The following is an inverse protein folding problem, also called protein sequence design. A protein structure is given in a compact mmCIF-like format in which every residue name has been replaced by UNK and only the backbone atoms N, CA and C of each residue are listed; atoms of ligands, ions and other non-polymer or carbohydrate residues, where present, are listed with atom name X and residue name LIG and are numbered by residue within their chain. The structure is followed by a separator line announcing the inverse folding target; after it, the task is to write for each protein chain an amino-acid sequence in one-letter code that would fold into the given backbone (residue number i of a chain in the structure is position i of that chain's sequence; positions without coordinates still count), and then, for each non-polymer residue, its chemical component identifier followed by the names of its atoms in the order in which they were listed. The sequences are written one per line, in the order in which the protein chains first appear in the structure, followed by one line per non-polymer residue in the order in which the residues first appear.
data_IF_751508183528
#
_entry.id   IF_751508183528
#
_cell.length_a   1.000
_cell.length_b   1.000
_cell.length_c   1.000
_cell.angle_alpha   90.00
_cell.angle_beta   90.00
_cell.angle_gamma   90.00
#
_symmetry.space_group_name_H-M   'P 1'
#
loop_
_entity.id
_entity.type
_entity.pdbx_description
1 polymer ?
#
# COMPACT_ATOMS: atom_id res chain seq x y z
N UNK A 1 16.11 1.06 7.40
CA UNK A 1 15.05 0.17 7.18
C UNK A 1 14.91 -0.03 5.72
N UNK A 2 15.10 -1.58 5.40
CA UNK A 2 14.96 -1.30 3.29
C UNK A 2 13.93 -1.11 2.87
N UNK A 3 14.03 -0.11 1.67
CA UNK A 3 12.65 0.37 1.09
C UNK A 3 12.17 -0.56 -0.01
N UNK A 4 10.93 -0.79 0.19
CA UNK A 4 9.85 -1.71 -0.12
C UNK A 4 9.70 -1.47 -1.50
N UNK A 5 9.81 -2.87 -2.41
CA UNK A 5 9.49 -2.44 -3.89
C UNK A 5 7.94 -2.40 -4.31
N UNK A 6 8.31 -1.65 -4.94
CA UNK A 6 6.81 -1.35 -5.43
C UNK A 6 5.67 -2.97 -6.08
N UNK A 7 6.38 -3.86 -6.40
CA UNK A 7 6.11 -5.25 -6.58
C UNK A 7 5.53 -5.87 -5.39
N UNK A 8 6.30 -5.57 -4.45
CA UNK A 8 6.12 -6.08 -3.41
C UNK A 8 4.80 -5.67 -2.41
N UNK A 9 3.97 -4.41 -2.79
CA UNK A 9 3.37 -3.57 -2.28
C UNK A 9 2.06 -4.00 -3.25
N UNK A 10 2.05 -4.04 -4.27
CA UNK A 10 0.96 -4.36 -5.39
C UNK A 10 0.52 -5.84 -4.75
N UNK A 11 1.37 -6.73 -4.28
CA UNK A 11 1.50 -8.09 -4.01
C UNK A 11 0.53 -8.12 -2.71
N UNK A 12 0.85 -7.43 -1.94
CA UNK A 12 0.81 -7.44 -0.06
C UNK A 12 1.78 -8.54 0.78
N UNK A 13 3.11 -7.90 0.21
CA UNK A 13 3.99 -9.02 0.42
C UNK A 13 4.53 -8.14 1.49
N UNK A 14 4.14 -7.07 2.54
CA UNK A 14 4.96 -6.93 3.72
C UNK A 14 5.09 -7.17 4.72
N UNK A 15 6.22 -7.12 5.71
CA UNK A 15 6.62 -7.37 6.82
C UNK A 15 4.67 -7.19 7.74
N UNK A 16 4.19 -6.15 7.25
CA UNK A 16 2.61 -5.85 7.97
C UNK A 16 1.57 -6.64 7.38
N UNK A 17 0.64 -7.62 8.66
CA UNK A 17 0.07 -8.40 7.65
C UNK A 17 -1.43 -7.82 7.67
N UNK A 18 -1.48 -6.68 8.34
CA UNK A 18 -2.81 -5.97 8.83
C UNK A 18 -2.86 -5.34 7.06
N UNK A 19 -1.74 -4.72 6.84
CA UNK A 19 -1.53 -4.16 5.65
C UNK A 19 -1.47 -4.79 4.42
N UNK A 20 -1.08 -6.07 4.23
CA UNK A 20 -1.12 -6.97 3.48
C UNK A 20 -2.84 -7.15 3.30
N UNK A 21 -3.61 -7.42 4.30
CA UNK A 21 -5.01 -7.71 4.33
C UNK A 21 -5.49 -6.43 3.97
N UNK A 22 -5.50 -5.44 3.83
CA UNK A 22 -6.22 -4.07 3.59
C UNK A 22 -5.32 -3.82 2.15
N UNK A 23 -4.65 -4.65 1.20
CA UNK A 23 -4.20 -4.44 -0.30
C UNK A 23 -4.83 -5.89 -0.65
N UNK A 24 -5.26 -6.84 -0.15
CA UNK A 24 -5.72 -7.82 -0.77
C UNK A 24 -7.58 -7.69 -0.61
N UNK A 25 -7.87 -6.78 0.54
CA UNK A 25 -8.96 -5.93 0.20
C UNK A 25 -9.38 -5.39 -1.32
N UNK A 26 -8.95 -4.85 -1.25
CA UNK A 26 -8.71 -3.52 -2.61
C UNK A 26 -8.58 -4.61 -3.41
N UNK A 27 -7.33 -5.55 -3.97
CA UNK A 27 -7.22 -6.18 -4.97
C UNK A 27 -8.45 -6.81 -5.28
N UNK A 28 -9.07 -7.92 -3.96
CA UNK A 28 -10.15 -9.05 -4.79
C UNK A 28 -11.23 -8.15 -4.79
N UNK A 29 -11.62 -7.52 -3.69
CA UNK A 29 -13.17 -6.79 -3.71
C UNK A 29 -13.51 -5.28 -4.51
N UNK A 30 -12.01 -4.37 -4.69
CA UNK A 30 -12.34 -3.76 -5.75
C UNK A 30 -12.58 -2.52 -4.32
N UNK A 31 -12.34 -2.57 -3.40
CA UNK A 31 -12.83 -2.00 -2.28
C UNK A 31 -12.30 -2.29 -1.00
N UNK A 32 -11.42 -1.16 0.16
CA UNK A 32 -10.95 -1.27 0.90
C UNK A 32 -11.91 -0.64 1.92
N UNK A 33 -12.24 -0.67 3.02
CA UNK A 33 -12.60 -0.19 4.16
C UNK A 33 -11.91 0.83 4.93
N UNK A 34 -12.29 2.06 4.38
CA UNK A 34 -12.36 3.65 4.64
C UNK A 34 -11.07 3.95 5.56
N UNK A 35 -11.41 3.33 6.79
CA UNK A 35 -10.28 3.75 7.93
C UNK A 35 -9.00 3.19 7.55
N UNK A 36 -8.91 1.94 6.70
CA UNK A 36 -8.05 1.10 5.98
C UNK A 36 -7.29 1.94 5.35
N UNK A 37 -8.00 2.34 4.38
CA UNK A 37 -7.02 3.47 3.94
C UNK A 37 -6.51 4.77 3.84
N UNK A 38 -6.42 5.21 5.11
CA UNK A 38 -5.58 6.34 6.07
C UNK A 38 -4.41 5.57 6.27
N UNK A 39 -5.02 4.26 7.01
CA UNK A 39 -3.66 3.54 7.27
C UNK A 39 -2.31 2.85 6.16
N UNK A 40 -3.26 2.60 5.62
CA UNK A 40 -2.42 2.14 4.14
C UNK A 40 -1.88 3.17 3.03
N UNK A 41 -1.84 4.13 3.25
CA UNK A 41 -1.51 5.44 2.40
C UNK A 41 -0.48 5.48 3.43
N UNK A 42 -0.60 5.77 4.82
CA UNK A 42 0.24 6.25 5.48
C UNK A 42 2.03 5.46 5.78
N UNK A 43 1.33 3.84 5.26
CA UNK A 43 2.79 2.92 5.42
C UNK A 43 3.08 2.93 3.96
N UNK A 44 2.38 3.51 2.95
CA UNK A 44 3.41 3.41 2.00
C UNK A 44 4.65 4.02 2.16
N UNK A 45 3.81 5.82 2.59
CA UNK A 45 4.79 6.98 2.80
C UNK A 45 5.98 6.38 4.02
N UNK A 46 5.72 5.57 4.93
CA UNK A 46 6.48 5.18 5.68
C UNK A 46 7.97 4.17 5.28
N UNK A 47 7.91 3.85 4.11
CA UNK A 47 8.10 2.11 3.52
C UNK A 47 9.08 2.44 2.42
N UNK A 48 8.65 4.06 1.31
CA UNK A 48 9.26 4.55 0.34
C UNK A 48 10.40 5.28 0.25
N UNK A 49 11.32 5.74 -0.77
CA UNK A 49 12.44 6.34 -0.49
C UNK A 49 11.71 8.59 0.01
N UNK A 50 10.70 8.54 -0.77
CA UNK A 50 10.34 10.12 -0.63
C UNK A 50 9.23 10.03 -0.74
N UNK A 51 8.17 11.15 -0.33
CA UNK A 51 6.94 11.55 -0.24
C UNK A 51 6.52 10.96 -1.68
N UNK A 52 7.03 11.79 -2.86
CA UNK A 52 6.87 11.99 -3.98
C UNK A 52 6.62 10.33 -4.52
N UNK A 53 7.55 9.60 -4.31
CA UNK A 53 7.48 8.01 -4.50
C UNK A 53 6.53 7.44 -3.97
N UNK A 54 5.72 7.96 -2.06
CA UNK A 54 4.71 7.36 -1.76
C UNK A 54 3.32 7.78 -2.38
N UNK A 55 3.09 8.93 -2.90
CA UNK A 55 2.45 9.54 -3.63
C UNK A 55 2.12 8.42 -5.20
N UNK A 56 3.08 8.56 -5.61
CA UNK A 56 3.03 8.00 -6.91
C UNK A 56 2.48 6.18 -6.98
N UNK A 57 2.93 5.52 -5.54
CA UNK A 57 2.80 4.21 -5.47
C UNK A 57 1.40 4.54 -5.38
N UNK A 58 0.69 5.08 -4.09
CA UNK A 58 -0.11 5.24 -3.26
C UNK A 58 -1.49 5.33 -4.56
N UNK A 59 -1.26 6.17 -5.65
CA UNK A 59 -2.19 6.56 -6.93
C UNK A 59 -2.12 5.46 -7.66
N UNK A 60 -1.24 5.16 -7.89
CA UNK A 60 -0.99 3.72 -8.85
C UNK A 60 -1.60 2.25 -8.40
N UNK A 61 -2.07 2.30 -7.35
CA UNK A 61 -2.30 0.87 -6.51
C UNK A 61 -3.63 1.31 -6.09
N UNK A 62 -3.98 2.47 -5.99
CA UNK A 62 -6.03 2.65 -6.37
C UNK A 62 -6.47 2.78 -7.34
N UNK A 63 -5.97 3.12 -8.55
CA UNK A 63 -6.63 3.55 -10.00
C UNK A 63 -6.32 2.16 -10.34
N UNK A 64 -5.94 1.47 -10.02
CA UNK A 64 -5.51 -0.06 -11.12
C UNK A 64 -6.51 -0.86 -11.21
#
# INVERSE_FOLDING_TARGET
MTSIRGDQLEKGLTHDELWNAAQWEMVHHGKMHGFMRMYWAKKILEWTESPQQALEVSIYLNDK
#
